data_IF_293956577340
#
_entry.id   IF_293956577340
#
_cell.length_a   1.000
_cell.length_b   1.000
_cell.length_c   1.000
_cell.angle_alpha   90.00
_cell.angle_beta   90.00
_cell.angle_gamma   90.00
#
_symmetry.space_group_name_H-M   'P 1'
#
loop_
_entity.id
_entity.type
_entity.pdbx_description
1 polymer ?
#
# COMPACT_ATOMS: atom_id res chain seq x y z
N UNK A 1 -17.96 1.83 -22.36
CA UNK A 1 -17.35 0.56 -21.72
C UNK A 1 -16.03 0.44 -21.30
N UNK A 2 -15.40 1.33 -20.50
CA UNK A 2 -13.98 0.83 -20.48
C UNK A 2 -13.79 -0.82 -20.54
N UNK A 3 -12.87 -0.90 -21.31
CA UNK A 3 -12.42 -2.38 -21.89
C UNK A 3 -11.51 -2.77 -20.14
N UNK A 4 -11.70 -4.05 -19.73
CA UNK A 4 -10.93 -4.72 -18.63
C UNK A 4 -9.65 -4.67 -18.17
N UNK A 5 -9.02 -3.83 -18.03
CA UNK A 5 -7.36 -3.88 -17.89
C UNK A 5 -6.93 -5.24 -17.75
N UNK A 6 -5.86 -6.03 -18.96
CA UNK A 6 -5.26 -7.23 -18.90
C UNK A 6 -4.25 -7.17 -17.67
N UNK A 7 -4.63 -8.10 -16.65
CA UNK A 7 -3.30 -7.93 -15.93
C UNK A 7 -2.01 -8.48 -16.70
N UNK A 8 -1.10 -8.56 -16.71
CA UNK A 8 0.14 -8.83 -16.77
C UNK A 8 0.82 -9.81 -16.02
N UNK A 9 2.26 -10.92 -16.68
CA UNK A 9 2.71 -11.25 -15.14
C UNK A 9 3.63 -10.57 -15.12
N UNK A 10 4.51 -9.06 -15.74
CA UNK A 10 5.62 -8.20 -15.00
C UNK A 10 4.31 -7.21 -14.30
N UNK A 11 3.28 -6.96 -14.11
CA UNK A 11 2.16 -6.04 -13.35
C UNK A 11 2.22 -7.33 -12.06
N UNK A 12 2.06 -8.46 -11.93
CA UNK A 12 1.87 -9.81 -10.77
C UNK A 12 3.59 -9.53 -10.54
N UNK A 13 4.49 -9.58 -11.06
CA UNK A 13 5.51 -9.41 -10.44
C UNK A 13 5.96 -8.32 -9.69
N UNK A 14 5.65 -7.07 -10.22
CA UNK A 14 5.49 -5.31 -9.47
C UNK A 14 5.13 -5.70 -7.97
N UNK A 15 3.48 -6.35 -8.31
CA UNK A 15 3.15 -6.41 -7.30
C UNK A 15 3.09 -6.69 -6.01
N UNK A 16 3.62 -8.31 -6.47
CA UNK A 16 4.35 -8.98 -5.67
C UNK A 16 5.37 -8.56 -5.08
N UNK A 17 6.51 -8.19 -5.48
CA UNK A 17 7.41 -7.64 -5.20
C UNK A 17 7.10 -6.15 -4.05
N UNK A 18 6.35 -5.55 -4.27
CA UNK A 18 5.79 -4.62 -3.55
C UNK A 18 5.00 -5.30 -2.44
N UNK A 19 4.80 -6.28 -2.51
CA UNK A 19 3.43 -7.06 -1.33
C UNK A 19 4.90 -7.59 -0.20
N UNK A 20 5.85 -8.27 -0.78
CA UNK A 20 7.02 -8.38 0.03
C UNK A 20 7.51 -7.67 0.69
N UNK A 21 8.18 -6.42 0.25
CA UNK A 21 8.55 -5.62 0.88
C UNK A 21 7.87 -4.68 2.08
N UNK A 22 6.79 -4.43 1.31
CA UNK A 22 5.78 -4.08 2.27
C UNK A 22 4.96 -4.96 3.65
N UNK A 23 5.45 -5.81 3.54
CA UNK A 23 5.24 -6.91 4.57
C UNK A 23 6.07 -6.30 5.81
N UNK A 24 7.59 -6.64 5.43
CA UNK A 24 8.99 -6.26 6.53
C UNK A 24 8.64 -4.77 6.18
N UNK A 25 8.11 -4.21 5.75
CA UNK A 25 8.11 -2.68 6.31
C UNK A 25 7.14 -2.47 7.38
N UNK A 26 6.31 -3.15 7.55
CA UNK A 26 5.78 -3.28 9.07
C UNK A 26 6.15 -3.41 10.25
N UNK A 27 6.88 -4.44 9.91
CA UNK A 27 8.07 -4.50 11.29
C UNK A 27 8.90 -3.86 11.35
N UNK A 28 9.85 -3.03 10.51
CA UNK A 28 10.70 -1.74 10.62
C UNK A 28 9.72 -0.84 11.19
N UNK A 29 8.73 -0.02 10.31
CA UNK A 29 7.84 0.77 11.31
C UNK A 29 7.70 0.59 12.46
N UNK A 30 7.24 -0.91 12.92
CA UNK A 30 6.95 -1.13 14.75
C UNK A 30 8.37 -0.83 15.21
N UNK A 31 9.56 -1.90 14.45
CA UNK A 31 10.35 -1.40 15.13
C UNK A 31 10.92 0.35 15.62
N UNK A 32 10.46 0.87 14.24
CA UNK A 32 10.70 2.64 14.13
C UNK A 32 10.34 3.51 15.60
N UNK A 33 8.70 3.32 15.51
CA UNK A 33 8.25 3.65 16.33
C UNK A 33 8.34 3.83 18.14
N UNK A 34 9.20 2.81 18.50
CA UNK A 34 10.11 2.71 19.77
C UNK A 34 11.04 3.59 19.71
N UNK A 35 11.37 4.97 19.01
CA UNK A 35 12.10 5.55 19.11
C UNK A 35 11.73 6.90 18.12
N UNK A 36 11.01 7.00 16.89
CA UNK A 36 10.48 8.13 15.77
C UNK A 36 9.16 8.44 15.90
N UNK A 37 8.75 9.43 16.44
CA UNK A 37 6.93 9.63 15.96
C UNK A 37 6.62 9.67 14.64
N UNK A 38 5.28 9.12 14.58
CA UNK A 38 4.86 8.62 13.25
C UNK A 38 5.00 10.00 11.91
N UNK A 39 5.18 11.17 12.42
CA UNK A 39 5.31 12.69 11.47
C UNK A 39 6.77 12.36 11.27
N UNK A 40 7.32 12.37 12.19
CA UNK A 40 9.47 12.37 11.35
C UNK A 40 9.27 11.22 10.69
N UNK A 41 8.76 10.49 11.35
CA UNK A 41 9.33 9.30 10.73
C UNK A 41 8.53 8.96 8.72
N UNK A 42 7.67 8.84 8.93
CA UNK A 42 6.92 9.19 7.48
C UNK A 42 7.93 10.34 6.84
N UNK A 43 8.24 11.95 7.22
CA UNK A 43 8.67 12.82 7.02
C UNK A 43 10.22 12.25 6.59
N UNK A 44 10.97 11.75 6.65
CA UNK A 44 12.04 11.21 6.55
C UNK A 44 12.41 9.97 5.75
N UNK A 45 11.38 8.95 5.89
CA UNK A 45 11.51 7.97 4.66
C UNK A 45 10.63 8.34 3.36
N UNK A 46 9.83 9.10 3.48
CA UNK A 46 9.42 9.75 2.15
C UNK A 46 10.75 10.73 1.96
N UNK A 47 10.95 11.46 2.20
CA UNK A 47 12.36 12.06 1.61
C UNK A 47 13.52 11.28 1.13
N UNK A 48 13.88 10.34 1.75
CA UNK A 48 15.05 9.63 1.39
C UNK A 48 14.28 8.81 0.24
N UNK A 49 13.27 8.55 0.19
CA UNK A 49 12.18 7.26 -1.06
C UNK A 49 12.90 8.62 -2.29
N UNK A 50 11.79 9.82 -2.04
CA UNK A 50 11.79 10.83 -3.20
C UNK A 50 13.37 10.66 -3.69
N UNK A 51 14.14 11.60 -2.82
CA UNK A 51 16.06 11.70 -3.11
C UNK A 51 16.42 10.24 -3.99
N UNK A 52 16.15 8.65 -3.67
CA UNK A 52 16.23 7.66 -4.52
C UNK A 52 16.03 8.06 -5.66
N UNK A 53 14.79 8.73 -6.06
CA UNK A 53 14.20 7.96 -7.22
C UNK A 53 14.72 9.47 -8.16
N UNK A 54 15.58 10.34 -7.85
CA UNK A 54 16.33 11.48 -8.86
C UNK A 54 17.37 10.83 -9.91
N UNK A 55 18.35 10.31 -9.39
CA UNK A 55 19.12 9.16 -10.63
C UNK A 55 18.58 8.11 -11.08
N UNK A 56 17.65 7.86 -11.32
CA UNK A 56 16.45 6.04 -12.14
C UNK A 56 15.75 7.12 -13.02
N UNK A 57 14.77 8.31 -12.63
CA UNK A 57 14.32 9.44 -13.15
C UNK A 57 15.89 9.55 -14.33
N UNK A 58 16.39 10.49 -13.80
CA UNK A 58 17.55 10.49 -14.97
C UNK A 58 18.15 9.69 -15.96
N UNK A 59 18.44 8.79 -15.61
CA UNK A 59 19.24 7.41 -16.22
C UNK A 59 17.36 6.97 -17.33
N UNK A 60 16.47 6.95 -16.59
CA UNK A 60 15.35 5.74 -17.49
C UNK A 60 14.16 6.75 -17.67
N UNK A 61 13.89 7.51 -17.81
CA UNK A 61 12.82 8.43 -17.89
C UNK A 61 13.15 9.31 -19.15
N UNK A 62 12.53 8.45 -20.08
CA UNK A 62 12.43 9.03 -21.94
C UNK A 62 11.27 10.21 -21.72
N UNK A 63 11.74 11.16 -22.71
CA UNK A 63 11.04 12.38 -22.87
C UNK A 63 9.75 12.05 -23.97
N UNK A 64 8.55 12.55 -24.00
CA UNK A 64 7.50 12.48 -24.90
C UNK A 64 8.47 13.26 -26.12
N UNK A 65 8.62 12.93 -27.13
CA UNK A 65 9.27 13.61 -28.40
C UNK A 65 8.33 14.83 -28.93
N UNK A 66 7.00 14.51 -28.42
CA UNK A 66 6.08 15.49 -29.23
C UNK A 66 5.56 16.39 -27.90
N UNK A 67 5.71 17.58 -28.03
CA UNK A 67 6.11 19.02 -27.08
C UNK A 67 4.77 19.12 -26.61
N UNK A 68 3.51 19.15 -27.04
CA UNK A 68 2.20 19.24 -27.02
C UNK A 68 1.75 18.26 -25.93
N UNK A 69 2.06 17.04 -26.08
CA UNK A 69 1.93 15.83 -25.24
C UNK A 69 2.62 15.89 -24.28
N UNK A 70 3.84 16.11 -24.27
CA UNK A 70 4.94 16.14 -22.97
C UNK A 70 4.43 17.21 -22.00
N UNK A 71 3.47 18.17 -22.37
CA UNK A 71 3.15 19.27 -21.92
C UNK A 71 1.74 19.28 -20.90
N UNK A 72 1.10 18.70 -21.46
CA UNK A 72 0.11 17.74 -20.82
C UNK A 72 0.20 16.56 -20.31
N UNK A 73 0.81 15.51 -20.84
CA UNK A 73 1.52 14.35 -19.86
C UNK A 73 1.92 15.09 -18.41
N UNK A 74 3.01 16.34 -18.54
CA UNK A 74 3.48 16.42 -17.54
C UNK A 74 2.59 17.38 -16.52
N UNK A 75 1.76 18.08 -16.72
CA UNK A 75 0.45 18.40 -16.06
C UNK A 75 -0.16 17.38 -15.18
N UNK A 76 -0.77 16.44 -15.99
CA UNK A 76 -1.34 15.37 -15.50
C UNK A 76 -0.62 14.85 -14.34
N UNK A 77 0.65 14.39 -14.50
CA UNK A 77 1.82 13.73 -13.32
C UNK A 77 1.91 14.66 -12.04
N UNK A 78 1.65 15.98 -12.55
CA UNK A 78 1.58 16.94 -11.54
C UNK A 78 0.77 16.86 -10.49
N UNK A 79 -0.28 16.82 -11.32
CA UNK A 79 -1.85 16.93 -10.57
C UNK A 79 -2.47 15.83 -9.68
N UNK A 80 -1.99 14.61 -10.29
CA UNK A 80 -2.12 13.27 -10.17
C UNK A 80 -1.31 13.01 -8.61
N UNK A 81 -0.05 13.38 -8.57
CA UNK A 81 1.22 13.20 -7.77
C UNK A 81 1.04 14.20 -6.65
N UNK A 82 -0.05 15.11 -6.55
CA UNK A 82 -0.64 16.16 -5.55
C UNK A 82 -1.26 15.13 -5.10
N UNK A 83 -2.32 14.64 -6.02
CA UNK A 83 -4.05 14.63 -5.11
C UNK A 83 -3.11 13.41 -4.31
N UNK A 84 -2.39 12.20 -5.27
CA UNK A 84 -2.03 11.17 -4.59
C UNK A 84 -1.24 11.12 -3.20
N UNK A 85 -0.12 11.88 -3.09
CA UNK A 85 0.44 12.67 -2.08
C UNK A 85 0.30 13.04 -1.00
N UNK A 86 -1.34 13.74 -1.22
CA UNK A 86 -2.51 13.95 0.25
C UNK A 86 -2.68 12.84 0.58
N UNK A 87 -3.32 11.47 0.27
CA UNK A 87 -3.84 10.56 0.02
C UNK A 87 -2.85 9.42 0.96
N UNK A 88 -1.88 9.62 0.62
CA UNK A 88 -0.41 8.56 0.71
C UNK A 88 -0.07 9.73 1.97
N UNK A 89 0.24 10.45 2.35
CA UNK A 89 0.35 11.57 3.04
C UNK A 89 -0.48 10.88 4.56
N UNK A 90 -1.80 10.86 4.35
CA UNK A 90 -2.68 10.64 5.23
C UNK A 90 -2.92 9.76 5.66
N UNK A 91 -3.03 8.60 4.65
CA UNK A 91 -2.90 6.81 4.89
C UNK A 91 -1.46 6.96 5.83
N UNK A 92 -0.31 7.14 5.33
CA UNK A 92 0.78 6.60 5.78
C UNK A 92 0.79 7.02 7.56
N UNK A 93 0.25 8.46 7.36
CA UNK A 93 0.15 8.55 8.96
C UNK A 93 -0.71 8.11 9.47
N UNK A 94 -1.72 8.06 9.19
CA UNK A 94 -2.77 7.46 10.07
C UNK A 94 -2.62 5.85 10.12
N UNK A 95 -2.02 4.70 9.58
CA UNK A 95 -0.92 3.84 9.79
C UNK A 95 0.06 3.84 10.83
N UNK A 96 1.20 4.69 10.44
CA UNK A 96 2.21 4.62 11.62
C UNK A 96 2.06 5.19 12.67
N UNK A 97 0.94 6.16 13.17
CA UNK A 97 0.09 6.65 14.62
C UNK A 97 -0.43 5.51 14.70
N UNK A 98 -1.69 4.61 13.95
CA UNK A 98 -2.15 3.66 14.87
C UNK A 98 -1.09 2.43 14.87
N UNK A 99 -0.02 1.81 14.42
CA UNK A 99 0.94 0.94 15.11
C UNK A 99 1.69 1.67 16.57
N UNK A 100 2.13 3.14 16.67
CA UNK A 100 2.30 3.29 18.06
C UNK A 100 0.96 3.48 18.86
N UNK A 101 -0.15 3.62 18.44
CA UNK A 101 -1.20 3.15 19.36
C UNK A 101 -1.31 1.72 19.82
N UNK A 102 -1.15 0.97 18.91
CA UNK A 102 -0.78 -0.33 19.55
C UNK A 102 0.08 -1.10 20.55
N UNK A 103 1.09 -0.07 20.20
CA UNK A 103 2.36 -0.55 20.99
C UNK A 103 2.51 0.12 22.68
N UNK A 104 1.61 1.18 22.51
CA UNK A 104 1.04 1.88 23.94
C UNK A 104 0.18 1.44 24.64
N UNK A 105 -0.77 0.67 23.64
CA UNK A 105 -1.65 -0.10 24.71
C UNK A 105 -1.29 -1.56 24.67
N UNK A 106 0.05 -1.98 24.23
CA UNK A 106 0.63 -3.21 24.92
C UNK A 106 -0.22 -4.59 23.78
N UNK A 107 -0.01 -4.36 22.94
CA UNK A 107 -0.73 -5.07 21.66
C UNK A 107 1.07 -6.16 21.57
N UNK A 108 0.82 -7.27 21.42
CA UNK A 108 1.88 -8.02 21.40
C UNK A 108 2.33 -8.03 20.02
N UNK A 109 1.04 -8.03 19.05
CA UNK A 109 0.92 -8.18 17.57
C UNK A 109 1.04 -7.10 17.06
N UNK A 110 1.60 -5.73 17.06
CA UNK A 110 0.96 -4.89 16.56
C UNK A 110 1.77 -4.57 15.11
N UNK A 111 2.74 -5.48 14.59
CA UNK A 111 3.03 -5.01 13.08
C UNK A 111 1.76 -6.10 12.48
N UNK A 112 1.47 -7.03 12.33
CA UNK A 112 0.15 -8.63 11.87
C UNK A 112 -1.08 -7.56 12.06
N UNK A 113 -1.12 -6.73 12.78
CA UNK A 113 -2.72 -6.77 13.18
C UNK A 113 -2.35 -4.87 12.28
N UNK A 114 -1.87 -4.60 12.53
CA UNK A 114 -1.59 -2.91 11.14
C UNK A 114 -1.49 -3.85 9.68
N UNK A 115 -0.84 -4.57 9.45
CA UNK A 115 -0.98 -5.06 8.25
C UNK A 115 -2.50 -5.66 7.78
N UNK A 116 -2.92 -6.41 8.64
CA UNK A 116 -4.32 -7.01 8.57
C UNK A 116 -5.39 -5.74 8.44
N UNK A 117 -5.29 -4.33 9.09
CA UNK A 117 -6.28 -3.72 9.01
C UNK A 117 -6.11 -2.80 7.84
N UNK A 118 -4.59 -2.68 7.39
CA UNK A 118 -4.24 -2.07 6.18
C UNK A 118 -5.03 -2.60 4.74
N UNK A 119 -4.98 -4.03 4.70
CA UNK A 119 -5.06 -5.02 3.63
C UNK A 119 -6.24 -5.13 3.44
N UNK A 120 -7.61 -4.71 4.42
CA UNK A 120 -8.49 -4.65 3.84
C UNK A 120 -9.17 -3.62 3.19
N UNK A 121 -8.22 -2.95 2.29
CA UNK A 121 -8.06 -2.22 1.11
C UNK A 121 -8.93 -2.84 -0.10
N UNK A 122 -8.77 -4.59 0.49
CA UNK A 122 -8.71 -5.25 -0.80
C UNK A 122 -10.01 -5.81 -1.25
N UNK A 123 -10.90 -5.98 0.09
CA UNK A 123 -12.27 -5.23 -0.11
C UNK A 123 -12.91 -3.92 -0.58
N UNK A 124 -12.04 -3.19 -0.08
CA UNK A 124 -12.60 -1.84 -0.09
C UNK A 124 -12.33 -1.31 -1.63
N UNK A 125 -11.64 -1.15 -2.42
CA UNK A 125 -11.10 -1.75 -3.89
C UNK A 125 -12.11 -1.74 -4.73
N UNK A 126 -12.77 -2.87 -4.70
CA UNK A 126 -13.55 -3.51 -5.76
C UNK A 126 -15.00 -2.58 -5.32
N UNK A 127 -15.24 -2.78 -3.71
CA UNK A 127 -16.53 -1.82 -3.47
C UNK A 127 -16.96 -0.23 -3.92
N UNK A 128 -15.67 0.04 -3.85
CA UNK A 128 -15.83 1.76 -4.88
C UNK A 128 -15.65 1.47 -5.82
N UNK A 129 -15.64 0.54 -6.90
CA UNK A 129 -15.33 0.36 -8.00
C UNK A 129 -16.95 -0.14 -8.19
N UNK A 130 -17.43 -0.88 -7.84
CA UNK A 130 -18.97 -0.97 -8.03
C UNK A 130 -19.91 0.28 -7.53
N UNK A 131 -19.55 1.24 -6.99
CA UNK A 131 -20.03 2.78 -6.27
C UNK A 131 -19.87 3.83 -7.22
N UNK A 132 -18.96 3.14 -9.04
CA UNK A 132 -18.38 4.08 -9.87
C UNK A 132 -19.23 3.74 -11.20
N UNK A 133 -19.97 2.31 -10.85
CA UNK A 133 -20.47 1.72 -11.73
C UNK A 133 -19.16 0.81 -12.89
N UNK A 134 -18.32 0.12 -12.04
CA UNK A 134 -17.06 -0.67 -12.52
C UNK A 134 -17.46 -1.80 -12.10
N UNK A 135 -17.55 -3.05 -12.67
CA UNK A 135 -17.91 -4.40 -12.03
C UNK A 135 -16.98 -5.61 -12.21
N UNK A 136 -16.64 -6.09 -11.04
CA UNK A 136 -15.11 -6.89 -10.65
C UNK A 136 -15.76 -8.41 -11.35
N UNK A 137 -14.98 -9.08 -11.57
CA UNK A 137 -15.44 -9.97 -12.05
C UNK A 137 -16.19 -11.52 -10.87
N UNK A 138 -16.94 -12.41 -10.82
CA UNK A 138 -16.93 -13.35 -9.90
C UNK A 138 -15.91 -14.14 -9.39
N UNK A 139 -14.95 -14.58 -10.11
CA UNK A 139 -13.30 -14.90 -9.32
C UNK A 139 -12.62 -14.02 -8.58
N UNK A 140 -12.86 -12.41 -8.86
CA UNK A 140 -12.49 -11.71 -8.17
C UNK A 140 -13.21 -11.52 -6.58
N UNK A 141 -14.25 -11.86 -6.55
CA UNK A 141 -14.97 -11.89 -5.18
C UNK A 141 -14.78 -12.88 -4.38
N UNK A 142 -14.83 -14.22 -5.36
CA UNK A 142 -14.53 -15.35 -4.52
C UNK A 142 -12.87 -15.33 -4.02
N UNK A 143 -11.69 -14.65 -4.92
CA UNK A 143 -10.39 -14.49 -4.39
C UNK A 143 -10.69 -13.22 -3.35
N UNK A 144 -11.31 -12.07 -3.43
CA UNK A 144 -11.87 -11.11 -2.18
C UNK A 144 -12.10 -11.99 -1.02
N UNK A 145 -13.23 -13.06 -0.96
CA UNK A 145 -13.90 -13.63 0.11
C UNK A 145 -12.62 -14.57 0.80
N UNK A 146 -12.11 -15.29 0.19
CA UNK A 146 -10.25 -16.44 0.76
C UNK A 146 -9.71 -15.30 1.24
N UNK A 147 -9.42 -14.66 0.77
CA UNK A 147 -8.24 -13.82 0.99
C UNK A 147 -8.64 -12.96 2.52
N UNK A 148 -10.12 -12.39 2.41
CA UNK A 148 -10.67 -11.78 3.79
C UNK A 148 -10.63 -12.68 4.92
N UNK A 149 -11.50 -13.81 4.89
CA UNK A 149 -11.20 -15.25 5.66
C UNK A 149 -9.60 -15.73 6.17
N UNK A 150 -8.79 -15.53 5.00
CA UNK A 150 -7.58 -15.66 5.25
C UNK A 150 -6.92 -14.46 6.12
N UNK A 151 -6.75 -13.20 6.09
CA UNK A 151 -6.39 -11.99 6.75
C UNK A 151 -7.44 -12.23 7.91
N UNK A 152 -8.38 -12.29 8.40
CA UNK A 152 -8.89 -12.86 9.20
C UNK A 152 -8.26 -13.68 10.34
N UNK A 153 -7.84 -15.15 9.86
CA UNK A 153 -6.99 -15.93 10.53
C UNK A 153 -5.76 -15.89 10.73
N UNK A 154 -5.05 -14.73 9.93
CA UNK A 154 -4.00 -14.09 10.63
C UNK A 154 -3.78 -13.71 11.60
N UNK A 155 -4.79 -12.53 11.40
CA UNK A 155 -4.50 -11.84 12.65
C UNK A 155 -5.68 -11.59 13.78
N UNK A 156 -6.21 -12.03 13.79
CA UNK A 156 -7.16 -12.49 14.79
C UNK A 156 -6.91 -13.64 16.02
N UNK A 157 -6.21 -13.11 16.92
CA UNK A 157 -5.48 -13.94 18.41
C UNK A 157 -6.51 -14.63 19.40
N UNK A 158 -7.42 -13.91 19.47
CA UNK A 158 -8.07 -14.40 20.83
C UNK A 158 -9.36 -14.28 20.98
N UNK A 159 -9.50 -12.53 20.88
CA UNK A 159 -11.06 -12.03 21.06
C UNK A 159 -11.26 -11.02 19.89
N UNK A 160 -12.24 -11.12 19.20
CA UNK A 160 -13.12 -10.04 18.04
C UNK A 160 -13.43 -8.91 18.76
N UNK A 161 -12.39 -8.24 19.65
CA UNK A 161 -12.88 -6.94 19.72
C UNK A 161 -12.44 -5.84 19.15
N UNK A 162 -13.20 -5.10 18.35
CA UNK A 162 -12.16 -3.85 17.52
C UNK A 162 -12.31 -2.52 18.54
N UNK A 163 -10.80 -2.26 18.98
CA UNK A 163 -10.39 -1.56 19.13
C UNK A 163 -10.65 0.14 18.84
N UNK A 164 -10.69 1.10 19.77
CA UNK A 164 -10.40 2.77 19.31
C UNK A 164 -8.94 2.99 18.35
N UNK A 165 -8.00 2.19 18.30
CA UNK A 165 -6.99 1.96 17.65
C UNK A 165 -6.81 1.24 16.23
N UNK A 166 -7.89 0.54 16.55
CA UNK A 166 -8.37 -0.31 15.00
C UNK A 166 -9.12 0.54 14.56
N UNK A 167 -9.69 1.00 15.07
CA UNK A 167 -10.55 2.38 13.61
C UNK A 167 -9.52 3.60 13.04
N UNK A 168 -8.34 3.43 13.53
CA UNK A 168 -7.41 4.36 13.18
C UNK A 168 -7.01 3.72 11.55
N UNK A 169 -6.22 2.95 12.08
CA UNK A 169 -5.16 1.87 11.40
C UNK A 169 -6.99 1.88 9.85
N UNK A 170 -7.80 1.43 10.16
CA UNK A 170 -8.75 1.54 8.99
C UNK A 170 -9.31 2.37 8.44
N UNK A 171 -9.52 3.70 9.00
CA UNK A 171 -9.39 4.75 8.13
C UNK A 171 -7.89 4.78 7.18
N UNK A 172 -7.10 4.32 7.93
CA UNK A 172 -5.68 4.11 6.44
C UNK A 172 -6.31 3.56 5.26
N UNK A 173 -6.74 2.17 5.44
CA UNK A 173 -7.13 1.05 4.30
C UNK A 173 -8.15 1.98 3.61
N UNK A 174 -8.93 2.53 4.22
CA UNK A 174 -10.36 3.50 3.12
C UNK A 174 -8.97 4.33 2.23
N UNK A 175 -8.45 5.15 2.48
CA UNK A 175 -7.41 6.41 1.81
C UNK A 175 -6.58 5.46 1.45
N UNK A 176 -5.84 4.59 1.46
CA UNK A 176 -5.04 3.65 0.70
C UNK A 176 -5.95 2.86 -0.68
N UNK A 177 -7.32 2.47 -0.47
CA UNK A 177 -8.13 2.13 -1.20
C UNK A 177 -8.36 3.43 -2.36
N UNK A 178 -8.72 4.53 -2.01
CA UNK A 178 -8.48 5.52 -2.49
C UNK A 178 -7.62 5.67 -3.53
N UNK A 179 -6.24 6.06 -3.03
CA UNK A 179 -4.79 5.75 -3.22
C UNK A 179 -4.79 5.05 -4.79
N UNK A 180 -5.13 3.67 -4.34
CA UNK A 180 -5.35 2.69 -5.29
C UNK A 180 -5.79 3.20 -6.47
N UNK A 181 -7.05 3.59 -6.65
CA UNK A 181 -7.75 3.85 -7.28
C UNK A 181 -7.66 5.13 -8.07
N UNK A 182 -6.98 6.23 -7.48
CA UNK A 182 -6.47 7.09 -7.79
C UNK A 182 -5.56 6.86 -9.25
N UNK A 183 -4.78 6.01 -8.78
CA UNK A 183 -3.52 5.70 -9.49
C UNK A 183 -3.73 4.91 -10.97
N UNK A 184 -5.13 3.63 -10.99
CA UNK A 184 -6.01 3.30 -11.77
C UNK A 184 -6.26 4.27 -12.55
N UNK A 185 -6.83 5.15 -12.26
CA UNK A 185 -7.74 6.67 -12.97
C UNK A 185 -6.57 6.96 -14.09
N UNK A 186 -5.50 7.60 -13.32
CA UNK A 186 -4.44 8.39 -14.20
C UNK A 186 -3.18 7.64 -14.83
N UNK A 187 -3.23 6.15 -14.36
CA UNK A 187 -1.93 5.34 -14.38
C UNK A 187 -1.21 5.33 -16.25
N UNK A 188 -1.98 5.12 -17.41
CA UNK A 188 -2.00 5.44 -18.34
C UNK A 188 -1.07 6.69 -18.85
N UNK A 189 -1.64 8.07 -18.62
CA UNK A 189 -1.36 8.89 -18.64
C UNK A 189 -0.20 10.00 -17.81
N UNK A 190 0.75 9.11 -17.52
CA UNK A 190 1.83 9.72 -16.16
C UNK A 190 2.96 8.91 -16.22
N UNK A 191 4.02 9.88 -16.26
CA UNK A 191 5.43 9.83 -16.21
C UNK A 191 5.61 9.18 -14.34
N UNK A 192 5.61 7.68 -14.67
CA UNK A 192 5.37 6.88 -13.60
C UNK A 192 6.60 7.31 -12.32
N UNK A 193 7.99 7.27 -12.71
CA UNK A 193 9.26 7.70 -11.60
C UNK A 193 8.49 9.23 -11.02
N UNK A 194 8.51 10.02 -12.41
CA UNK A 194 7.96 11.54 -11.36
C UNK A 194 6.44 11.65 -10.73
N UNK A 195 5.72 10.67 -10.89
CA UNK A 195 4.41 10.59 -10.05
C UNK A 195 4.88 9.83 -8.80
N UNK A 196 5.87 9.09 -8.78
CA UNK A 196 5.89 8.70 -7.49
C UNK A 196 6.88 9.57 -6.65
N UNK A 197 7.56 10.25 -7.35
CA UNK A 197 8.58 11.60 -6.58
C UNK A 197 7.90 12.38 -6.11
N UNK A 198 6.63 12.82 -6.98
CA UNK A 198 6.31 13.84 -6.80
C UNK A 198 5.26 13.51 -5.44
N UNK A 199 4.73 12.23 -5.25
CA UNK A 199 3.69 11.86 -4.21
C UNK A 199 4.64 11.96 -2.87
N UNK A 200 5.75 11.39 -3.28
CA UNK A 200 6.89 11.34 -2.07
C UNK A 200 7.31 13.15 -1.40
N UNK A 201 7.45 13.89 -2.08
CA UNK A 201 7.77 14.86 -1.78
C UNK A 201 6.76 15.95 -1.38
N UNK A 202 5.47 15.73 -1.60
CA UNK A 202 4.30 15.92 -0.81
C UNK A 202 3.92 15.24 0.63
N UNK A 203 4.59 13.71 0.55
CA UNK A 203 4.42 13.39 1.60
C UNK A 203 5.20 13.82 2.52
N UNK A 204 6.66 14.41 2.21
CA UNK A 204 7.90 14.92 3.11
C UNK A 204 7.42 15.94 3.89
N UNK A 205 6.77 16.94 2.75
CA UNK A 205 6.77 18.16 3.20
C UNK A 205 5.73 18.39 4.20
N UNK A 206 4.21 17.40 4.10
CA UNK A 206 3.15 17.42 4.65
C UNK A 206 3.89 17.02 6.30
N UNK A 207 4.15 15.87 6.14
CA UNK A 207 4.66 15.36 7.42
C UNK A 207 5.88 16.33 8.22
N UNK A 208 6.71 16.84 7.59
CA UNK A 208 7.82 17.84 8.22
C UNK A 208 6.70 18.75 8.87
N UNK A 209 5.86 19.19 8.12
CA UNK A 209 5.17 20.43 8.39
C UNK A 209 4.43 20.26 9.39
N UNK A 210 3.84 19.14 9.88
CA UNK A 210 2.93 18.50 10.94
C UNK A 210 3.81 18.19 12.13
N UNK A 211 5.01 17.75 11.88
CA UNK A 211 5.78 17.23 13.10
C UNK A 211 6.63 18.68 13.55
N UNK A 212 6.79 19.75 12.57
CA UNK A 212 6.95 21.15 13.12
C UNK A 212 6.42 21.62 13.61
N UNK A 213 4.88 21.60 13.47
CA UNK A 213 3.82 22.25 13.95
C UNK A 213 3.43 21.06 15.81
N UNK A 214 3.38 20.47 15.56
CA UNK A 214 3.03 19.35 16.63
C UNK A 214 4.41 19.90 18.14
N UNK A 215 5.28 20.02 17.55
CA UNK A 215 6.68 20.46 18.50
C UNK A 215 6.64 21.71 18.64
N UNK A 216 5.96 23.07 17.49
CA UNK A 216 6.18 24.21 18.05
C UNK A 216 5.11 24.40 19.34
N UNK A 217 4.18 23.25 19.18
CA UNK A 217 2.43 23.58 19.70
C UNK A 217 3.17 22.91 21.11
N UNK A 218 4.25 22.35 21.56
CA UNK A 218 4.33 21.75 22.76
C UNK A 218 3.43 20.38 23.27
N UNK A 219 2.93 20.17 22.04
CA UNK A 219 2.13 18.63 22.00
C UNK A 219 3.94 17.30 21.84
N UNK A 220 4.64 17.92 21.14
CA UNK A 220 5.02 16.71 20.98
C UNK A 220 6.83 16.74 21.40
N UNK A 221 7.49 16.30 22.44
CA UNK A 221 8.86 16.35 22.29
C UNK A 221 9.56 16.10 20.98
N UNK A 222 10.71 17.04 20.58
CA UNK A 222 11.22 16.58 18.85
C UNK A 222 12.05 15.46 19.80
N UNK A 223 12.68 15.12 18.87
CA UNK A 223 13.60 13.60 19.03
C UNK A 223 15.42 13.70 18.89
N UNK A 224 15.33 12.97 19.80
CA UNK A 224 17.04 13.44 20.33
C UNK A 224 17.96 12.92 19.24
N UNK A 225 19.09 13.07 18.70
CA UNK A 225 20.10 12.14 17.95
C UNK A 225 20.15 10.90 18.39
N UNK A 226 20.32 10.51 19.57
CA UNK A 226 20.35 9.12 19.67
C UNK A 226 19.28 8.40 19.03
N UNK A 227 17.75 8.96 19.28
CA UNK A 227 16.39 8.17 18.86
C UNK A 227 16.82 7.89 17.44
N UNK A 228 16.97 9.03 16.58
CA UNK A 228 16.90 8.58 15.15
C UNK A 228 18.35 8.16 14.53
N UNK A 229 19.45 7.65 15.73
CA UNK A 229 20.42 6.48 15.57
C UNK A 229 19.98 5.56 15.66
N UNK A 230 18.75 5.04 16.89
CA UNK A 230 18.13 4.08 17.14
C UNK A 230 17.41 3.44 16.02
N UNK A 231 16.51 4.62 15.68
CA UNK A 231 15.65 4.37 13.77
C UNK A 231 16.07 4.38 12.95
N UNK A 232 17.73 4.13 12.55
CA UNK A 232 18.44 4.63 11.11
C UNK A 232 18.24 3.55 10.38
N UNK A 233 18.17 2.06 10.99
CA UNK A 233 17.85 0.67 10.28
C UNK A 233 16.11 0.85 9.82
N UNK A 234 15.26 0.99 10.29
CA UNK A 234 14.10 1.36 9.97
C UNK A 234 13.95 2.75 8.91
N UNK A 235 14.37 3.42 9.06
CA UNK A 235 14.26 4.86 8.84
C UNK A 235 14.71 4.46 6.95
N UNK A 236 15.95 3.93 7.13
CA UNK A 236 16.83 3.53 5.83
C UNK A 236 15.70 2.40 4.62
N UNK A 237 15.58 1.46 5.59
CA UNK A 237 14.61 0.09 4.99
C UNK A 237 13.14 0.91 4.57
N UNK A 238 12.70 1.99 5.51
CA UNK A 238 11.53 2.42 5.03
C UNK A 238 11.76 2.97 3.56
N UNK A 239 12.59 4.39 3.96
CA UNK A 239 12.99 5.25 2.74
C UNK A 239 13.45 4.06 1.23
N UNK A 240 14.35 3.93 1.48
CA UNK A 240 15.20 2.60 0.32
C UNK A 240 13.99 1.97 -0.65
N UNK A 241 13.68 0.85 1.00
CA UNK A 241 12.86 -0.26 0.05
C UNK A 241 11.47 0.02 0.11
N UNK A 242 10.41 0.19 1.26
CA UNK A 242 9.07 0.62 1.02
C UNK A 242 9.07 1.75 0.45
N UNK A 243 9.51 2.55 0.34
CA UNK A 243 9.17 3.82 -0.02
C UNK A 243 9.63 4.23 -2.19
N UNK A 244 11.32 4.16 -2.15
CA UNK A 244 12.04 4.57 -3.32
C UNK A 244 11.72 3.12 -3.95
N UNK A 245 11.62 1.73 -3.58
CA UNK A 245 11.11 0.71 -4.60
C UNK A 245 9.85 0.11 -4.62
N UNK A 246 9.37 -0.33 -3.30
CA UNK A 246 7.83 -0.69 -3.21
C UNK A 246 6.55 -0.07 -4.08
N UNK A 247 6.67 1.38 -3.57
CA UNK A 247 5.29 2.27 -4.01
C UNK A 247 5.96 2.55 -5.45
N UNK A 248 7.54 2.86 -6.30
CA UNK A 248 7.07 2.47 -7.27
C UNK A 248 7.13 1.27 -8.29
N UNK A 249 7.30 0.13 -7.53
CA UNK A 249 6.59 -0.62 -8.20
C UNK A 249 5.42 -1.33 -8.11
N UNK A 250 4.90 -0.46 -7.05
CA UNK A 250 3.01 -1.08 -6.94
C UNK A 250 2.63 0.21 -8.25
N UNK A 251 3.03 1.53 -8.51
CA UNK A 251 2.93 2.35 -9.69
C UNK A 251 2.98 1.66 -10.83
N UNK A 252 4.06 1.09 -11.35
CA UNK A 252 3.85 0.24 -12.75
C UNK A 252 3.26 -0.93 -12.55
N UNK A 253 3.12 -1.89 -11.45
CA UNK A 253 2.38 -3.10 -11.41
C UNK A 253 0.70 -2.44 -11.78
N UNK A 254 0.02 -1.52 -11.21
CA UNK A 254 -1.12 -1.13 -11.27
C UNK A 254 -1.57 -0.38 -12.68
N UNK A 255 -0.70 -0.11 -13.41
CA UNK A 255 -0.28 0.43 -14.96
C UNK A 255 -0.66 -0.92 -15.42
N UNK A 256 -0.27 -2.07 -14.87
CA UNK A 256 -0.45 -3.62 -15.54
C UNK A 256 -1.54 -4.24 -14.94
N UNK A 257 -2.48 -4.00 -14.21
CA UNK A 257 -3.73 -4.82 -13.57
C UNK A 257 -4.47 -4.48 -13.26
N UNK A 258 -5.74 -4.99 -13.54
CA UNK A 258 -6.77 -4.37 -12.40
C UNK A 258 -6.84 -3.96 -11.00
N UNK A 259 -7.56 -2.96 -11.01
CA UNK A 259 -7.44 -2.10 -9.12
C UNK A 259 -7.38 -3.27 -8.68
N UNK A 260 -9.05 -4.26 -8.40
CA UNK A 260 -9.48 -4.92 -7.60
C UNK A 260 -8.69 -6.00 -7.57
N UNK A 261 -7.55 -6.66 -8.32
CA UNK A 261 -6.53 -7.96 -8.80
C UNK A 261 -5.27 -7.34 -8.36
N UNK A 262 -4.80 -6.23 -8.60
CA UNK A 262 -4.15 -5.46 -8.00
C UNK A 262 -4.33 -5.35 -6.02
N UNK A 263 -4.88 -4.43 -5.78
CA UNK A 263 -5.66 -4.89 -4.37
C UNK A 263 -5.61 -6.30 -3.72
N UNK A 264 -5.90 -7.45 -4.27
CA UNK A 264 -5.69 -8.61 -3.42
C UNK A 264 -4.11 -8.86 -3.87
N UNK A 265 -3.10 -8.67 -4.80
CA UNK A 265 -1.64 -8.87 -4.98
C UNK A 265 -0.93 -8.64 -3.98
N UNK A 266 -1.16 -6.94 -3.24
CA UNK A 266 -0.49 -6.09 -2.79
C UNK A 266 -1.21 -6.48 -0.97
N UNK A 267 -2.49 -6.93 -1.05
CA UNK A 267 -2.91 -7.27 0.46
C UNK A 267 -2.23 -8.75 0.91
N UNK A 268 -1.24 -9.57 -0.15
CA UNK A 268 -0.02 -10.08 1.01
C UNK A 268 0.96 -9.64 1.57
N UNK A 269 1.14 -8.12 1.76
CA UNK A 269 1.96 -7.57 2.49
C UNK A 269 1.79 -8.42 4.15
N UNK A 270 0.08 -8.39 4.42
CA UNK A 270 -0.14 -9.21 5.79
C UNK A 270 -0.01 -9.84 6.26
N UNK A 271 0.58 -11.59 4.97
CA UNK A 271 0.97 -11.94 4.90
C UNK A 271 2.57 -12.38 5.40
N UNK A 272 3.30 -11.39 4.32
CA UNK A 272 4.74 -11.47 4.51
C UNK A 272 5.07 -10.22 5.72
N UNK A 273 4.11 -9.43 6.48
CA UNK A 273 3.80 -8.70 7.84
C UNK A 273 4.42 -9.64 9.07
N UNK A 274 3.20 -11.07 9.03
CA UNK A 274 3.60 -11.86 10.17
C UNK A 274 4.39 -12.80 9.51
N UNK A 275 5.08 -13.09 8.63
CA UNK A 275 6.56 -13.88 8.54
C UNK A 275 7.55 -13.13 9.08
N UNK A 276 7.25 -11.90 8.23
CA UNK A 276 8.79 -11.30 8.84
C UNK A 276 8.62 -10.89 10.48
N UNK A 277 7.20 -10.55 11.27
CA UNK A 277 7.72 -10.77 12.61
C UNK A 277 8.06 -11.86 13.17
N UNK A 278 7.54 -13.12 12.88
CA UNK A 278 8.22 -14.30 13.00
C UNK A 278 9.24 -14.74 12.88
N UNK A 279 10.09 -13.65 12.00
CA UNK A 279 11.69 -14.19 11.60
C UNK A 279 12.30 -12.84 12.41
N UNK A 280 12.03 -11.53 12.53
CA UNK A 280 12.85 -11.28 13.52
C UNK A 280 12.69 -10.75 14.33
N UNK A 281 10.76 -10.65 15.04
CA UNK A 281 10.46 -9.95 16.25
C UNK A 281 10.57 -11.49 16.90
N UNK A 282 10.74 -12.78 16.28
CA UNK A 282 10.84 -14.08 17.30
C UNK A 282 9.13 -13.99 17.57
N UNK A 283 8.26 -13.40 16.91
CA UNK A 283 6.57 -13.59 17.01
C UNK A 283 6.40 -15.15 16.93
N UNK A 284 5.04 -15.31 17.99
CA UNK A 284 4.89 -17.07 17.57
C UNK A 284 3.93 -16.98 16.31
N UNK A 285 4.13 -17.87 15.58
CA UNK A 285 2.50 -18.06 14.30
C UNK A 285 2.19 -18.95 15.24
N UNK A 286 0.70 -19.15 14.86
CA UNK A 286 -0.10 -19.60 15.75
C UNK A 286 -0.67 -20.76 14.30
N UNK A 287 -0.98 -22.22 14.30
CA UNK A 287 -1.34 -23.04 13.07
C UNK A 287 -2.62 -22.45 12.50
N UNK A 288 -3.49 -21.90 13.31
CA UNK A 288 -4.08 -20.71 12.54
C UNK A 288 -4.38 -19.52 11.35
N UNK A 289 -3.03 -19.47 11.76
CA UNK A 289 -1.78 -17.95 11.33
C UNK A 289 -1.38 -18.99 10.09
N UNK A 290 -1.05 -19.81 9.92
CA UNK A 290 -0.98 -20.82 8.86
C UNK A 290 -1.80 -21.30 7.76
N UNK A 291 -2.95 -21.35 8.19
CA UNK A 291 -4.34 -21.59 7.81
C UNK A 291 -4.72 -20.52 6.87
N UNK A 292 -4.83 -19.54 7.69
CA UNK A 292 -4.46 -18.15 7.29
C UNK A 292 -3.72 -17.53 5.70
N UNK A 293 -2.81 -18.03 6.03
CA UNK A 293 -1.63 -17.43 4.64
C UNK A 293 -2.12 -18.28 3.77
N UNK A 294 -2.35 -19.99 3.88
CA UNK A 294 -2.70 -20.72 2.59
C UNK A 294 -3.99 -19.71 2.36
N UNK A 295 -4.79 -19.47 2.75
CA UNK A 295 -6.40 -19.18 2.04
C UNK A 295 -5.85 -17.65 1.55
N UNK A 296 -5.13 -16.63 1.96
CA UNK A 296 -4.42 -15.59 0.94
C UNK A 296 -4.05 -16.00 -0.27
N UNK A 297 -3.05 -17.17 -0.34
CA UNK A 297 -2.42 -17.36 -1.71
C UNK A 297 -3.83 -18.09 -2.18
N UNK A 298 -4.53 -18.74 -2.01
CA UNK A 298 -5.61 -19.14 -2.94
C UNK A 298 -6.60 -18.10 -3.06
N UNK A 299 -6.97 -16.71 -2.72
CA UNK A 299 -7.52 -15.94 -2.67
C UNK A 299 -7.14 -15.20 -4.09
N UNK A 300 -5.39 -14.69 -3.67
CA UNK A 300 -4.81 -14.25 -5.23
C UNK A 300 -4.85 -15.55 -6.63
N UNK A 301 -4.68 -16.38 -6.30
CA UNK A 301 -4.65 -17.29 -7.24
C UNK A 301 -6.12 -17.48 -8.29
N UNK A 302 -7.29 -17.42 -7.45
CA UNK A 302 -8.77 -17.13 -7.97
C UNK A 302 -8.52 -16.30 -8.50
N UNK A 303 -8.41 -14.74 -8.02
CA UNK A 303 -8.46 -13.97 -9.08
C UNK A 303 -7.66 -14.05 -10.54
N UNK A 304 -6.92 -14.54 -10.80
CA UNK A 304 -6.21 -14.35 -11.42
C UNK A 304 -7.10 -15.68 -12.52
N UNK A 305 -7.76 -16.85 -12.26
CA UNK A 305 -8.57 -16.52 -13.28
C UNK A 305 -9.37 -16.54 -14.28
N UNK A 306 -9.72 -15.98 -15.41
CA UNK A 306 -10.27 -15.86 -16.53
C UNK A 306 -11.33 -16.57 -16.80
N UNK A 307 -12.76 -16.20 -16.30
CA UNK A 307 -13.81 -16.73 -16.74
C UNK A 307 -13.55 -16.22 -18.08
N UNK A 308 -13.18 -17.00 -19.27
CA UNK A 308 -14.17 -16.60 -20.77
C UNK A 308 -15.47 -17.31 -20.94
N UNK A 309 -16.48 -16.40 -21.00
CA UNK A 309 -17.84 -16.84 -20.99
C UNK A 309 -17.56 -17.48 -22.78
N UNK A 310 -18.51 -18.63 -23.12
CA UNK A 310 -18.62 -19.40 -24.13
C UNK A 310 -19.33 -18.02 -25.06
N UNK A 311 -18.83 -17.92 -25.58
CA UNK A 311 -19.79 -17.39 -26.95
C UNK A 311 -21.28 -17.57 -26.99
N UNK A 312 -22.21 -17.26 -26.85
CA UNK A 312 -23.85 -17.49 -27.40
C UNK A 312 -23.86 -17.51 -28.64
N UNK A 313 -23.44 -19.52 -28.79
CA UNK A 313 -23.89 -19.66 -30.05
C UNK A 313 -25.42 -18.89 -30.68
N UNK A 314 -25.31 -18.06 -31.85
CA UNK A 314 -26.38 -17.34 -32.44
C UNK A 314 -27.41 -18.66 -32.66
N UNK A 315 -28.37 -18.82 -31.78
CA UNK A 315 -29.79 -19.68 -32.38
C UNK A 315 -29.88 -19.24 -33.89
N UNK A 316 -29.34 -19.63 -34.93
CA UNK A 316 -30.49 -19.56 -36.01
C UNK A 316 -32.07 -19.31 -36.02
N UNK A 317 -32.23 -18.36 -35.91
CA UNK A 317 -33.71 -18.01 -36.54
C UNK A 317 -34.01 -18.96 -37.56
N UNK A 318 -34.65 -19.75 -37.78
CA UNK A 318 -35.22 -20.59 -38.92
C UNK A 318 -36.89 -19.71 -39.02
#
# INVERSE_FOLDING_TARGET
MQEQKKTTGLGIFFLLLTAVVWGFAFVAQTVGSDHVGAFLFNGIRFALGGLSLLPVIALFEKKNPDPASHKQLIRTTVIAGIVCGILLCSASTLQQYGIELFQRAGFPDSSGRAGFLTALYMVLVPLFNLAFGKKAGLFTWIGVGFAAIGLFLVSVSSAFAISPEDLVVLGCAVLFAAHILVIDRFGDALYSLRFSMIQFLVCTVLSLAAWGITVAAGIHTPESLADLKAAIVPLLYGGFMSVGVAYTCQVLGQKRADPAVASVLLSMESMFSVIGGALILHERMTARGYIGCVLIFLGVLCTQVRYRPKPRSAHSAK
#
